data_IF_874758737087
#
_entry.id   IF_874758737087
#
_cell.length_a   1.000
_cell.length_b   1.000
_cell.length_c   1.000
_cell.angle_alpha   90.00
_cell.angle_beta   90.00
_cell.angle_gamma   90.00
#
_symmetry.space_group_name_H-M   'P 1'
#
loop_
_entity.id
_entity.type
_entity.pdbx_description
1 polymer ?
#
# COMPACT_ATOMS: atom_id res chain seq x y z
N UNK A 1 -17.94 4.84 -11.40
CA UNK A 1 -17.14 4.16 -12.29
C UNK A 1 -17.26 4.85 -14.06
N UNK A 2 -18.35 5.69 -14.58
CA UNK A 2 -17.82 6.24 -15.90
C UNK A 2 -16.52 7.05 -15.76
N UNK A 3 -16.11 8.00 -14.80
CA UNK A 3 -15.22 8.76 -14.90
C UNK A 3 -13.84 7.66 -15.07
N UNK A 4 -13.67 6.38 -14.26
CA UNK A 4 -12.58 5.73 -14.74
C UNK A 4 -12.59 5.61 -15.75
N UNK A 5 -13.36 4.87 -16.60
CA UNK A 5 -13.90 4.24 -17.95
C UNK A 5 -13.64 5.52 -18.78
N UNK A 6 -14.19 6.30 -18.58
CA UNK A 6 -13.03 8.06 -19.36
C UNK A 6 -11.54 8.40 -19.20
N UNK A 7 -11.22 8.29 -18.08
CA UNK A 7 -10.09 7.70 -18.07
C UNK A 7 -8.87 6.92 -18.84
N UNK A 8 -9.53 5.78 -18.68
CA UNK A 8 -8.64 4.44 -19.49
C UNK A 8 -8.88 4.96 -21.01
N UNK A 9 -10.09 5.04 -20.97
CA UNK A 9 -9.99 5.71 -22.97
C UNK A 9 -9.44 7.08 -23.18
N UNK A 10 -9.12 7.91 -22.28
CA UNK A 10 -8.10 8.55 -22.57
C UNK A 10 -6.82 8.39 -22.42
N UNK A 11 -6.48 7.84 -21.55
CA UNK A 11 -4.87 6.94 -21.44
C UNK A 11 -4.85 6.35 -22.92
N UNK A 12 -5.95 5.39 -23.30
CA UNK A 12 -5.22 4.46 -24.60
C UNK A 12 -4.73 5.64 -25.33
N UNK A 13 -5.64 6.51 -25.82
CA UNK A 13 -5.69 7.85 -26.34
C UNK A 13 -4.33 7.80 -26.78
N UNK A 14 -3.32 8.63 -25.44
CA UNK A 14 -1.95 8.47 -24.89
C UNK A 14 -1.46 8.24 -26.21
N UNK A 15 -1.17 6.66 -25.68
CA UNK A 15 -0.30 5.72 -26.91
C UNK A 15 -0.65 5.64 -28.18
N UNK A 16 -2.03 5.79 -28.41
CA UNK A 16 -2.00 6.25 -29.60
C UNK A 16 -2.06 6.92 -30.88
N UNK A 17 -2.15 8.08 -29.82
CA UNK A 17 -1.51 10.01 -30.65
C UNK A 17 0.21 9.89 -30.50
N UNK A 18 0.81 9.80 -29.73
CA UNK A 18 2.00 10.18 -29.26
C UNK A 18 2.80 8.49 -29.32
N UNK A 19 2.80 7.65 -29.87
CA UNK A 19 3.32 5.86 -30.09
C UNK A 19 4.88 5.99 -29.57
N UNK A 20 5.65 7.82 -30.15
CA UNK A 20 6.68 7.65 -29.86
C UNK A 20 7.47 7.52 -28.43
N UNK A 21 6.38 8.94 -27.93
CA UNK A 21 7.06 9.61 -26.91
C UNK A 21 6.72 8.20 -25.71
N UNK A 22 8.12 7.18 -25.62
CA UNK A 22 7.88 6.30 -24.47
C UNK A 22 7.81 6.61 -23.30
N UNK A 23 8.24 7.40 -22.60
CA UNK A 23 7.86 7.92 -21.56
C UNK A 23 6.28 8.28 -20.92
N UNK A 24 6.08 8.59 -21.91
CA UNK A 24 4.53 9.66 -21.76
C UNK A 24 3.18 8.25 -21.77
N UNK A 25 3.95 7.39 -22.90
CA UNK A 25 3.38 5.95 -22.70
C UNK A 25 3.14 4.86 -21.60
N UNK A 26 4.27 4.81 -21.46
CA UNK A 26 4.97 4.41 -19.90
C UNK A 26 4.02 4.85 -18.66
N UNK A 27 3.63 5.56 -18.47
CA UNK A 27 2.78 6.62 -17.71
C UNK A 27 1.69 6.61 -17.65
N UNK A 28 1.12 6.73 -19.02
CA UNK A 28 -0.39 6.10 -19.65
C UNK A 28 -0.45 5.07 -19.14
N UNK A 29 0.14 4.23 -19.48
CA UNK A 29 -0.02 2.38 -19.73
C UNK A 29 -0.28 2.07 -17.92
N UNK A 30 0.61 2.68 -17.35
CA UNK A 30 0.83 2.32 -15.88
C UNK A 30 -0.45 2.79 -15.16
N UNK A 31 -1.13 3.98 -15.74
CA UNK A 31 -2.55 4.69 -14.98
C UNK A 31 -3.11 3.45 -15.54
N UNK A 32 -3.10 3.09 -16.31
CA UNK A 32 -4.43 1.69 -17.05
C UNK A 32 -4.33 0.98 -16.63
N UNK A 33 -3.11 0.19 -15.58
CA UNK A 33 -2.98 -0.80 -15.31
C UNK A 33 -3.47 -0.44 -13.67
N UNK A 34 -3.83 0.55 -13.49
CA UNK A 34 -3.90 1.08 -12.06
C UNK A 34 -5.83 0.89 -12.15
N UNK A 35 -6.26 1.02 -13.20
CA UNK A 35 -8.02 1.46 -12.96
C UNK A 35 -8.41 -0.34 -13.28
N UNK A 36 -7.00 -0.93 -14.11
CA UNK A 36 -7.60 -2.51 -13.95
C UNK A 36 -7.48 -3.15 -12.83
N UNK A 37 -6.12 -2.73 -11.79
CA UNK A 37 -6.23 -3.06 -10.37
C UNK A 37 -7.70 -2.68 -10.15
N UNK A 38 -8.34 -1.58 -9.80
CA UNK A 38 -9.43 -1.39 -9.25
C UNK A 38 -10.77 -2.42 -9.70
N UNK A 39 -10.57 -2.02 -11.32
CA UNK A 39 -11.66 -3.35 -11.81
C UNK A 39 -11.73 -4.56 -10.85
N UNK A 40 -10.44 -5.07 -11.22
CA UNK A 40 -10.60 -6.06 -10.05
C UNK A 40 -11.10 -6.28 -8.69
N UNK A 41 -10.80 -5.65 -8.02
CA UNK A 41 -11.04 -5.29 -7.04
C UNK A 41 -12.67 -5.07 -6.56
N UNK A 42 -13.35 -4.53 -8.16
CA UNK A 42 -14.46 -4.31 -7.75
C UNK A 42 -15.05 -5.68 -8.27
N UNK A 43 -14.26 -6.67 -8.64
CA UNK A 43 -14.83 -8.14 -9.20
C UNK A 43 -15.51 -7.77 -10.82
N UNK A 44 -15.02 -6.82 -11.67
CA UNK A 44 -15.44 -6.40 -12.88
C UNK A 44 -14.46 -6.37 -13.61
N UNK A 45 -13.20 -7.43 -13.46
CA UNK A 45 -12.14 -7.83 -14.14
C UNK A 45 -11.50 -8.81 -13.13
N UNK A 46 -11.14 -9.66 -13.85
CA UNK A 46 -10.07 -10.45 -13.22
C UNK A 46 -9.01 -10.70 -12.70
N UNK A 47 -8.63 -10.63 -11.53
CA UNK A 47 -7.10 -10.70 -11.19
C UNK A 47 -6.01 -10.63 -12.01
N UNK A 48 -6.35 -11.98 -12.73
CA UNK A 48 -5.08 -12.43 -13.86
C UNK A 48 -4.68 -11.64 -14.97
N UNK A 49 -6.23 -10.55 -15.47
CA UNK A 49 -6.09 -9.81 -16.81
C UNK A 49 -5.48 -8.41 -16.03
N UNK A 50 -5.57 -7.90 -14.75
CA UNK A 50 -5.00 -6.93 -13.69
C UNK A 50 -3.83 -6.63 -13.85
N UNK A 51 -2.56 -8.34 -13.78
CA UNK A 51 -1.95 -8.42 -13.47
C UNK A 51 -1.51 -8.57 -14.43
N UNK A 52 -2.05 -8.90 -15.50
CA UNK A 52 -1.14 -9.51 -16.98
C UNK A 52 -1.09 -7.69 -17.92
N UNK A 53 -1.82 -6.64 -17.41
CA UNK A 53 -2.09 -5.46 -17.99
C UNK A 53 -0.67 -5.31 -17.15
N UNK A 54 -0.28 -5.17 -16.16
CA UNK A 54 0.89 -4.53 -15.09
C UNK A 54 2.40 -5.43 -15.76
N UNK A 55 2.32 -6.82 -15.98
CA UNK A 55 3.19 -7.23 -16.67
C UNK A 55 3.37 -6.55 -18.23
N UNK A 56 2.71 -6.23 -18.70
CA UNK A 56 2.97 -5.86 -20.48
C UNK A 56 3.17 -4.51 -20.45
N UNK A 57 2.77 -3.68 -19.25
CA UNK A 57 4.10 -2.65 -19.11
C UNK A 57 5.28 -2.16 -18.65
N UNK A 58 5.40 -3.45 -18.16
CA UNK A 58 7.00 -3.81 -17.73
C UNK A 58 7.68 -4.40 -19.10
N UNK A 59 7.52 -5.14 -19.64
CA UNK A 59 7.66 -5.62 -20.86
C UNK A 59 7.98 -4.67 -22.09
N UNK A 60 6.63 -3.88 -22.36
CA UNK A 60 6.91 -2.85 -23.47
C UNK A 60 7.62 -1.78 -22.75
N UNK A 61 7.94 -1.24 -21.75
CA UNK A 61 8.85 -0.38 -20.87
C UNK A 61 9.54 -0.62 -20.16
N UNK A 62 10.69 -1.24 -20.39
CA UNK A 62 11.44 -2.02 -19.65
C UNK A 62 12.19 -1.07 -19.06
N UNK A 63 12.74 0.28 -19.77
CA UNK A 63 13.40 1.23 -19.70
C UNK A 63 12.91 2.75 -18.92
N UNK A 64 11.65 2.45 -18.52
CA UNK A 64 10.80 3.64 -18.25
C UNK A 64 11.35 3.99 -16.59
N UNK A 65 10.97 5.18 -16.65
CA UNK A 65 11.00 5.91 -14.84
C UNK A 65 10.88 5.03 -13.84
N UNK A 66 11.84 5.19 -12.89
CA UNK A 66 12.09 4.18 -11.88
C UNK A 66 10.79 4.38 -11.17
N UNK A 67 10.17 5.10 -10.77
CA UNK A 67 8.96 5.31 -9.84
C UNK A 67 7.89 4.94 -10.41
N UNK A 68 7.78 4.15 -12.19
CA UNK A 68 6.74 3.93 -12.90
C UNK A 68 7.22 2.23 -12.56
N UNK A 69 8.26 1.82 -12.64
CA UNK A 69 9.00 0.67 -12.52
C UNK A 69 8.32 -0.14 -10.88
N UNK A 70 8.51 0.84 -9.98
CA UNK A 70 8.46 0.90 -8.02
C UNK A 70 6.76 0.49 -8.26
N UNK A 71 6.17 1.22 -9.34
CA UNK A 71 4.89 1.06 -8.69
C UNK A 71 4.08 0.06 -9.26
N UNK A 72 4.53 -0.33 -10.96
CA UNK A 72 3.81 -1.81 -11.29
C UNK A 72 4.68 -3.28 -10.15
N UNK A 73 5.25 -3.18 -9.50
CA UNK A 73 6.13 -3.86 -8.57
C UNK A 73 5.18 -4.02 -7.35
N UNK A 74 4.77 -2.75 -6.81
CA UNK A 74 3.98 -2.17 -5.64
C UNK A 74 2.95 -3.22 -5.89
N UNK A 75 2.16 -2.91 -7.09
CA UNK A 75 0.80 -3.71 -7.64
C UNK A 75 0.91 -5.14 -7.75
N UNK A 76 2.13 -5.51 -7.95
CA UNK A 76 2.37 -7.21 -7.92
C UNK A 76 1.90 -7.80 -6.24
N UNK A 77 2.76 -6.84 -5.27
CA UNK A 77 3.06 -6.83 -4.01
C UNK A 77 1.51 -6.53 -3.52
N UNK A 78 0.81 -5.55 -3.84
CA UNK A 78 -0.93 -5.23 -3.10
C UNK A 78 -1.58 -6.79 -3.75
N UNK A 79 -1.46 -7.21 -5.42
CA UNK A 79 -2.13 -8.43 -5.53
C UNK A 79 -1.89 -9.85 -4.77
N UNK A 80 -0.49 -9.98 -4.44
CA UNK A 80 -0.15 -11.31 -3.26
C UNK A 80 -1.15 -10.90 -2.03
N UNK A 81 -1.45 -9.78 -1.64
CA UNK A 81 -1.85 -9.49 -0.52
C UNK A 81 -3.21 -10.18 -0.21
N UNK A 82 -3.72 -9.29 -1.24
CA UNK A 82 -4.94 -9.62 -1.76
C UNK A 82 -5.24 -11.46 -1.36
N UNK A 83 -4.58 -11.85 -1.76
CA UNK A 83 -4.16 -13.65 -2.03
C UNK A 83 -4.06 -14.19 -0.77
N UNK A 84 -3.86 -13.08 0.26
CA UNK A 84 -3.17 -13.97 1.09
C UNK A 84 -2.51 -14.82 1.41
N UNK A 85 -1.42 -14.58 0.04
CA UNK A 85 0.73 -14.95 -0.29
C UNK A 85 1.39 -13.89 0.63
N UNK A 86 1.41 -14.21 1.96
CA UNK A 86 2.13 -13.37 3.27
C UNK A 86 3.19 -13.29 2.39
N UNK A 87 4.06 -14.62 2.83
CA UNK A 87 5.47 -15.08 2.44
C UNK A 87 5.85 -14.03 0.79
N UNK A 88 5.18 -14.26 0.21
CA UNK A 88 5.26 -13.76 -1.57
C UNK A 88 5.70 -12.26 -1.28
N UNK A 89 4.69 -11.78 -0.27
CA UNK A 89 4.11 -10.47 -0.41
C UNK A 89 5.66 -9.98 0.25
N UNK A 90 6.07 -10.59 1.40
CA UNK A 90 7.43 -10.04 2.29
C UNK A 90 8.56 -10.07 1.22
N UNK A 91 9.22 -10.89 0.41
CA UNK A 91 9.61 -11.24 -0.57
C UNK A 91 9.85 -10.22 -2.15
N UNK A 92 8.48 -10.08 -2.26
CA UNK A 92 8.34 -9.08 -3.28
C UNK A 92 8.93 -7.49 -2.53
N UNK A 93 7.87 -7.34 -1.43
CA UNK A 93 8.41 -5.80 -1.02
C UNK A 93 10.17 -5.80 -0.93
N UNK A 94 9.93 -6.26 -0.64
CA UNK A 94 11.88 -6.63 -0.46
C UNK A 94 12.46 -5.76 -1.26
N UNK A 95 12.28 -7.32 -2.19
CA UNK A 95 13.11 -6.49 -3.97
C UNK A 95 12.69 -5.33 -4.29
N UNK A 96 11.65 -5.02 -4.16
CA UNK A 96 10.98 -3.75 -4.41
C UNK A 96 12.39 -2.41 -3.63
N UNK A 97 12.04 -2.05 -2.30
CA UNK A 97 13.24 -1.23 -1.45
C UNK A 97 14.61 -1.72 -2.06
N UNK A 98 14.91 -2.61 -2.23
CA UNK A 98 16.17 -3.09 -2.78
C UNK A 98 16.19 -2.75 -4.29
N UNK A 99 15.84 -2.61 -5.22
CA UNK A 99 16.14 -2.23 -6.75
C UNK A 99 15.57 -0.86 -6.89
N UNK A 100 14.58 -0.37 -6.02
CA UNK A 100 14.41 0.92 -6.09
C UNK A 100 14.10 1.92 -5.09
N UNK A 101 15.45 1.89 -4.37
CA UNK A 101 15.77 2.46 -2.33
C UNK A 101 15.25 3.57 -2.76
N UNK A 102 15.25 4.83 -3.59
CA UNK A 102 15.02 6.19 -3.53
C UNK A 102 13.51 6.65 -4.24
N UNK A 103 12.66 5.60 -4.63
CA UNK A 103 10.94 5.84 -4.98
C UNK A 103 10.42 5.70 -3.48
N UNK A 104 10.94 6.75 -2.58
CA UNK A 104 10.78 7.19 -1.12
C UNK A 104 8.86 6.48 -0.68
N UNK A 105 8.03 7.04 -2.41
CA UNK A 105 6.63 6.77 -1.46
C UNK A 105 6.61 4.87 -1.70
N UNK A 106 6.91 4.70 -2.69
CA UNK A 106 6.76 3.29 -2.55
C UNK A 106 7.30 2.51 -2.13
N UNK A 107 8.63 2.56 -1.67
CA UNK A 107 9.45 2.16 -0.73
C UNK A 107 8.68 2.07 0.74
N UNK A 108 8.01 3.18 1.00
CA UNK A 108 7.00 3.63 1.92
C UNK A 108 5.93 2.80 2.03
N UNK A 109 5.22 2.30 0.95
CA UNK A 109 3.78 1.46 0.87
C UNK A 109 4.94 -0.07 0.63
N UNK A 110 5.61 -0.50 0.22
CA UNK A 110 6.65 -1.40 0.25
C UNK A 110 7.02 -2.13 1.73
N UNK A 111 7.38 -1.46 2.64
CA UNK A 111 7.83 -1.40 3.82
C UNK A 111 5.94 -1.36 4.45
N UNK A 112 5.10 -0.68 4.44
CA UNK A 112 3.64 -1.13 5.47
C UNK A 112 3.31 -2.42 4.39
N UNK A 113 3.34 -3.07 3.35
CA UNK A 113 2.83 -4.18 2.92
C UNK A 113 3.39 -5.40 3.75
N UNK A 114 5.10 -5.61 3.56
CA UNK A 114 5.49 -5.97 4.53
C UNK A 114 5.53 -6.09 5.97
N UNK A 115 5.06 -5.37 6.43
CA UNK A 115 4.93 -5.31 7.86
C UNK A 115 3.37 -5.69 7.88
N UNK A 116 2.66 -5.70 7.33
CA UNK A 116 1.20 -5.95 7.50
C UNK A 116 0.86 -7.95 6.93
N UNK A 117 1.74 -7.73 5.85
CA UNK A 117 2.11 -9.97 5.58
C UNK A 117 3.24 -10.38 6.69
N UNK A 118 4.15 -9.34 7.14
CA UNK A 118 4.80 -10.04 8.85
C UNK A 118 3.92 -10.31 10.04
N UNK A 119 3.03 -9.18 9.62
CA UNK A 119 1.66 -9.69 11.01
C UNK A 119 0.90 -10.97 10.49
N UNK A 120 0.35 -11.08 10.12
CA UNK A 120 -0.54 -12.37 9.41
C UNK A 120 0.41 -13.67 9.22
N UNK A 121 1.98 -13.19 9.33
CA UNK A 121 2.91 -14.36 9.58
C UNK A 121 3.08 -14.77 10.86
N UNK A 122 2.66 -13.70 12.15
CA UNK A 122 2.87 -13.76 12.92
C UNK A 122 4.34 -13.12 13.94
N UNK A 123 5.00 -12.61 12.71
CA UNK A 123 6.61 -11.90 12.92
C UNK A 123 6.34 -10.66 12.94
N UNK A 124 5.49 -10.59 14.36
CA UNK A 124 5.50 -8.95 14.78
C UNK A 124 6.32 -7.97 15.27
N UNK A 125 7.69 -8.37 15.35
CA UNK A 125 8.52 -7.78 16.01
C UNK A 125 8.66 -7.24 14.46
N UNK A 126 9.31 -8.26 13.57
CA UNK A 126 9.20 -7.28 12.09
C UNK A 126 8.72 -6.88 11.22
N UNK A 127 7.29 -7.19 11.84
CA UNK A 127 6.11 -5.91 11.44
C UNK A 127 6.38 -4.58 11.90
N UNK A 128 6.64 -4.50 13.03
CA UNK A 128 6.85 -3.33 13.82
C UNK A 128 8.32 -2.38 13.41
N UNK A 129 9.40 -3.11 13.24
CA UNK A 129 10.48 -2.52 12.32
C UNK A 129 10.14 -1.82 10.57
N UNK A 130 9.23 -2.53 10.30
CA UNK A 130 8.69 -2.23 9.20
C UNK A 130 8.04 -0.78 9.03
N UNK A 131 6.75 -1.03 10.39
CA UNK A 131 6.09 -0.09 10.22
C UNK A 131 6.96 1.08 11.03
N UNK A 132 7.55 1.48 11.93
CA UNK A 132 8.48 2.12 12.27
C UNK A 132 9.33 2.73 11.37
N UNK A 133 10.20 1.91 10.70
CA UNK A 133 10.58 2.68 9.17
C UNK A 133 9.64 4.15 8.40
N UNK A 134 8.62 3.01 8.20
CA UNK A 134 7.94 4.31 7.20
C UNK A 134 7.60 4.91 8.48
N UNK A 135 6.76 5.15 9.70
CA UNK A 135 6.88 6.16 10.29
C UNK A 135 7.76 7.46 11.10
N UNK A 136 9.06 6.85 10.85
CA UNK A 136 10.50 7.86 10.75
C UNK A 136 10.29 8.51 9.21
N UNK A 137 10.03 7.61 8.09
CA UNK A 137 10.04 8.11 6.89
C UNK A 137 9.84 9.94 6.61
N UNK A 138 9.58 10.32 7.49
CA UNK A 138 9.25 12.01 6.82
C UNK A 138 8.58 12.42 5.27
N UNK A 139 7.17 11.50 5.54
CA UNK A 139 6.14 11.59 4.02
C UNK A 139 5.70 13.02 3.98
N UNK A 140 5.17 13.51 3.37
CA UNK A 140 4.81 14.95 3.45
C UNK A 140 3.64 14.51 2.13
N UNK A 141 2.60 16.22 1.93
CA UNK A 141 1.08 16.04 1.23
C UNK A 141 1.71 15.56 0.21
N UNK A 142 2.68 16.32 -0.68
CA UNK A 142 3.07 16.39 -1.61
C UNK A 142 3.83 14.61 -2.07
N UNK A 143 4.01 13.95 -0.97
CA UNK A 143 4.60 12.54 -1.40
C UNK A 143 3.11 11.64 -1.50
N UNK A 144 2.34 12.24 -0.68
CA UNK A 144 1.19 11.13 -0.46
C UNK A 144 -0.51 11.89 -1.04
N UNK A 145 -1.37 11.37 -0.70
CA UNK A 145 -2.78 11.39 -1.05
C UNK A 145 -3.20 12.01 -0.30
N UNK A 146 -4.37 12.95 -0.27
CA UNK A 146 -4.70 13.51 0.97
C UNK A 146 -5.78 12.21 1.77
N UNK A 147 -6.14 11.11 0.77
CA UNK A 147 -7.09 10.33 1.48
C UNK A 147 -6.47 8.84 1.79
N UNK A 148 -4.78 8.91 1.16
CA UNK A 148 -3.69 7.73 1.33
C UNK A 148 -2.53 7.69 1.50
N UNK A 149 -2.40 8.15 3.57
CA UNK A 149 -1.19 8.66 3.86
C UNK A 149 -0.33 7.40 4.46
N UNK A 150 1.11 6.65 4.00
CA UNK A 150 1.59 5.99 4.34
C UNK A 150 1.77 5.63 6.17
N UNK A 151 2.49 6.81 6.28
CA UNK A 151 2.55 7.50 7.95
C UNK A 151 1.65 6.85 8.67
N UNK A 152 0.43 7.52 8.30
CA UNK A 152 -0.62 7.32 9.01
C UNK A 152 -1.25 6.25 9.50
N UNK A 153 -1.09 5.37 7.80
CA UNK A 153 -1.59 3.77 7.95
C UNK A 153 0.00 3.31 9.11
N UNK A 154 0.93 3.48 8.99
CA UNK A 154 1.87 2.76 9.87
C UNK A 154 2.05 3.13 11.36
N UNK A 155 1.20 4.21 11.37
CA UNK A 155 1.16 4.46 13.00
C UNK A 155 0.13 3.52 13.11
N UNK A 156 -0.91 3.39 13.03
CA UNK A 156 -1.87 2.23 13.41
C UNK A 156 -1.44 0.60 13.56
N UNK A 157 -0.81 0.44 12.31
CA UNK A 157 -0.14 -0.80 12.51
C UNK A 157 0.95 -1.43 12.85
N UNK A 158 1.55 0.37 14.05
CA UNK A 158 2.73 -0.31 14.99
C UNK A 158 1.51 -0.60 16.59
N UNK A 159 0.55 -0.34 16.59
CA UNK A 159 -0.43 -0.31 17.48
C UNK A 159 -0.90 -2.22 17.36
N UNK A 160 -1.20 -2.03 16.44
CA UNK A 160 -1.77 -3.27 15.96
C UNK A 160 -0.24 -4.00 15.83
N UNK A 161 0.77 -4.42 15.95
CA UNK A 161 2.09 -4.65 16.48
C UNK A 161 2.15 -5.10 18.01
N UNK A 162 2.04 -4.06 18.82
CA UNK A 162 2.36 -3.82 20.21
C UNK A 162 1.04 -4.73 20.59
N UNK A 163 -0.37 -5.10 19.98
CA UNK A 163 -1.01 -5.72 20.42
C UNK A 163 -1.05 -7.19 20.34
N UNK A 164 -0.51 -7.66 19.13
CA UNK A 164 -0.12 -9.00 18.79
C UNK A 164 1.27 -9.62 19.90
N UNK A 165 2.40 -8.94 20.18
CA UNK A 165 2.94 -8.55 20.97
C UNK A 165 2.51 -8.99 22.63
N UNK A 166 1.15 -8.66 22.71
CA UNK A 166 0.75 -8.83 24.37
C UNK A 166 0.77 -7.39 25.00
N UNK A 167 1.62 -6.36 24.58
CA UNK A 167 1.93 -5.27 25.09
C UNK A 167 0.73 -4.13 24.67
N UNK A 168 -0.65 -4.09 25.51
CA UNK A 168 -1.56 -3.57 25.42
C UNK A 168 -1.35 -2.31 26.09
N UNK A 169 -0.06 -1.73 26.97
CA UNK A 169 -0.22 -0.44 27.13
C UNK A 169 0.19 0.53 25.96
N UNK A 170 1.21 0.04 25.40
CA UNK A 170 2.09 0.57 24.20
C UNK A 170 1.04 0.51 22.99
N UNK A 171 0.40 -0.31 23.05
CA UNK A 171 -0.43 -0.56 21.18
C UNK A 171 -1.54 0.54 21.68
N UNK A 172 -2.02 0.82 22.93
CA UNK A 172 -3.01 2.03 23.56
C UNK A 172 -2.46 3.37 23.12
N UNK A 173 -0.92 3.35 23.47
CA UNK A 173 -0.41 5.02 23.13
C UNK A 173 0.01 4.93 21.89
N UNK A 174 -0.11 3.76 20.96
CA UNK A 174 0.13 4.30 19.53
C UNK A 174 -1.15 4.25 18.93
N UNK A 175 -2.29 4.07 19.22
CA UNK A 175 -3.45 4.02 18.66
C UNK A 175 -3.98 5.26 18.96
N UNK A 176 -3.97 5.61 20.62
CA UNK A 176 -4.07 7.37 21.17
C UNK A 176 -3.37 8.30 20.30
N UNK A 177 -1.99 8.19 19.98
CA UNK A 177 -0.99 9.13 18.94
C UNK A 177 -1.85 9.68 17.99
N UNK A 178 -2.25 8.26 17.44
CA UNK A 178 -3.14 8.72 15.47
C UNK A 178 -4.29 9.56 16.02
N UNK A 179 -5.02 9.31 16.96
CA UNK A 179 -6.19 9.76 17.27
C UNK A 179 -5.87 11.57 17.24
N UNK A 180 -5.10 11.42 18.29
CA UNK A 180 -4.83 12.93 18.57
C UNK A 180 -3.89 13.70 17.26
N UNK A 181 -3.37 13.30 17.00
CA UNK A 181 -2.61 13.81 15.80
C UNK A 181 -3.07 14.12 14.55
N UNK A 182 -4.09 12.73 14.23
CA UNK A 182 -5.08 13.04 13.23
C UNK A 182 -6.04 12.64 13.27
N UNK A 183 -6.87 13.93 14.01
CA UNK A 183 -8.45 13.79 13.60
C UNK A 183 -8.69 13.79 12.64
N UNK A 184 -10.32 13.03 12.85
CA UNK A 184 -10.67 13.32 11.98
C UNK A 184 -10.83 12.27 10.46
N UNK A 185 -9.70 11.62 10.18
CA UNK A 185 -9.43 10.75 9.05
C UNK A 185 -9.80 9.21 9.95
N UNK A 186 -10.15 8.51 8.31
CA UNK A 186 -10.17 6.77 8.79
C UNK A 186 -9.12 6.58 9.45
N UNK A 187 -8.01 6.59 9.88
CA UNK A 187 -7.13 5.95 10.62
C UNK A 187 -7.01 6.01 11.80
N UNK A 188 -7.89 7.62 12.14
CA UNK A 188 -8.14 7.66 13.64
C UNK A 188 -9.30 6.51 13.68
N UNK A 189 -10.26 6.65 13.20
CA UNK A 189 -11.16 5.95 13.21
C UNK A 189 -11.08 4.59 13.71
N UNK A 190 -10.19 4.02 12.91
CA UNK A 190 -9.71 2.38 12.78
C UNK A 190 -8.81 2.52 14.29
N UNK A 191 -7.93 3.43 15.03
CA UNK A 191 -7.43 3.46 15.84
C UNK A 191 -8.40 3.04 17.07
N UNK A 192 -9.41 4.67 17.13
CA UNK A 192 -10.42 4.29 18.10
C UNK A 192 -11.43 2.93 18.28
N UNK A 193 -11.38 2.48 17.45
CA UNK A 193 -12.16 1.19 17.35
C UNK A 193 -11.54 0.04 17.76
N UNK A 194 -9.85 0.09 17.67
CA UNK A 194 -8.82 -0.53 18.32
C UNK A 194 -9.05 -0.21 20.15
N UNK A 195 -8.86 0.81 20.21
CA UNK A 195 -9.03 0.98 21.56
C UNK A 195 -10.12 0.68 22.27
N UNK A 196 -11.21 0.68 21.56
CA UNK A 196 -12.87 -0.37 22.03
C UNK A 196 -12.60 -1.01 22.59
N UNK A 197 -11.89 -2.17 21.26
CA UNK A 197 -12.17 -4.31 21.94
C UNK A 197 -10.65 -4.20 22.84
N UNK A 198 -9.86 -3.44 23.25
CA UNK A 198 -9.23 -3.87 24.16
C UNK A 198 -9.95 -3.15 25.63
N UNK A 199 -10.59 -2.43 25.68
CA UNK A 199 -11.54 -2.13 27.09
C UNK A 199 -12.06 -3.19 27.46
N UNK A 200 -13.17 -4.18 26.17
CA UNK A 200 -14.37 -4.91 26.52
C UNK A 200 -13.43 -6.01 26.84
N UNK A 201 -12.71 -6.64 26.73
CA UNK A 201 -11.86 -7.94 26.97
C UNK A 201 -10.87 -7.59 28.41
N UNK A 202 -11.03 -6.47 28.54
CA UNK A 202 -10.48 -6.28 29.98
C UNK A 202 -11.75 -6.92 30.81
N UNK A 203 -12.71 -6.58 30.67
CA UNK A 203 -14.25 -6.59 31.20
C UNK A 203 -15.03 -7.67 31.51
N UNK A 204 -14.93 -8.47 30.51
CA UNK A 204 -15.43 -10.10 30.28
C UNK A 204 -14.37 -11.27 30.98
N UNK A 205 -13.47 -11.13 31.80
CA UNK A 205 -12.15 -11.85 32.39
C UNK A 205 -12.46 -11.73 33.71
N UNK A 206 -13.71 -11.11 34.09
CA UNK A 206 -13.61 -10.98 35.75
C UNK A 206 -15.30 -11.56 35.92
#
# INVERSE_FOLDING_TARGET
WQRKEEADAAFSRVTETFPDKSDLCAKAEMYRAGIAFERALAKRMSWDDAIKQVQAVKEAFPDADKAILARLELMQAEKLLFGKRYSDVVARSESLIESYPNCKLEVGWAHLLAGEADLELGESAKALAHCQIVANGNYTESDNFKDRDVTRSALVSIGDCYQKMGQLDKARDAWQNVITTYPGVWEAEVAQARLDRTKEGATSGK
#
